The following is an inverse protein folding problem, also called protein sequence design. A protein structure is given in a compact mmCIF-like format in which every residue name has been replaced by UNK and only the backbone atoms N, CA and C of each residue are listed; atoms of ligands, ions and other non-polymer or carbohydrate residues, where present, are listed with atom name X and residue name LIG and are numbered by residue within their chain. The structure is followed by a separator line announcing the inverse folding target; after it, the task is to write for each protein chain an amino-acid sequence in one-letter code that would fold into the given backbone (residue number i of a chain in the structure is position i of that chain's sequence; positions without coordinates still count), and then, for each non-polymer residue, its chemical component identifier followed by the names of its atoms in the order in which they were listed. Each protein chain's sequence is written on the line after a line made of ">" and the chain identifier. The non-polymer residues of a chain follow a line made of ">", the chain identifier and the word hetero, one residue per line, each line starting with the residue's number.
data_IF_326177190006
#
_entry.id   IF_326177190006
#
_cell.length_a   1.000
_cell.length_b   1.000
_cell.length_c   1.000
_cell.angle_alpha   90.00
_cell.angle_beta   90.00
_cell.angle_gamma   90.00
#
_symmetry.space_group_name_H-M   'P 1'
#
loop_
_entity.id
_entity.type
_entity.pdbx_description
1 polymer ?
#
# COMPACT_ATOMS: atom_id res chain seq x y z
N UNK A 1 11.40 -22.16 -72.53
CA UNK A 1 9.72 -22.28 -71.72
C UNK A 1 10.26 -23.01 -70.51
N UNK A 2 10.73 -24.45 -70.25
CA UNK A 2 11.31 -25.09 -68.77
C UNK A 2 11.83 -24.01 -67.74
N UNK A 3 13.13 -23.67 -68.32
CA UNK A 3 13.73 -22.93 -67.51
C UNK A 3 12.81 -21.59 -66.76
N UNK A 4 12.04 -21.09 -67.49
CA UNK A 4 11.36 -19.97 -67.03
C UNK A 4 10.09 -20.29 -65.83
N UNK A 5 9.80 -21.69 -66.23
CA UNK A 5 8.48 -22.18 -65.81
C UNK A 5 9.14 -22.32 -64.28
N UNK A 6 9.99 -22.96 -63.81
CA UNK A 6 10.72 -23.66 -62.93
C UNK A 6 11.67 -22.20 -62.05
N UNK A 7 11.77 -21.14 -62.34
CA UNK A 7 12.43 -20.07 -62.11
C UNK A 7 10.97 -19.52 -61.45
N UNK A 8 9.75 -19.42 -62.37
CA UNK A 8 8.71 -18.90 -61.47
C UNK A 8 8.23 -19.46 -60.41
N UNK A 9 7.96 -20.80 -60.35
CA UNK A 9 7.46 -21.45 -59.18
C UNK A 9 8.65 -21.28 -58.09
N UNK A 10 9.72 -21.69 -58.12
CA UNK A 10 11.22 -21.24 -57.59
C UNK A 10 10.76 -20.09 -56.66
N UNK A 11 10.45 -18.59 -57.39
CA UNK A 11 10.02 -17.20 -57.00
C UNK A 11 8.92 -17.36 -56.32
N UNK A 12 7.63 -18.28 -56.32
CA UNK A 12 6.49 -18.27 -55.75
C UNK A 12 6.40 -19.11 -54.37
N UNK A 13 7.69 -19.84 -54.00
CA UNK A 13 7.53 -20.66 -53.02
C UNK A 13 8.61 -19.48 -52.62
N UNK A 14 9.62 -18.86 -52.55
CA UNK A 14 9.97 -17.89 -51.94
C UNK A 14 9.95 -16.80 -51.10
N UNK A 15 8.64 -16.31 -52.13
CA UNK A 15 7.70 -14.95 -51.37
C UNK A 15 6.58 -15.93 -50.62
N UNK A 16 5.95 -17.02 -51.18
CA UNK A 16 5.00 -17.65 -49.72
C UNK A 16 5.97 -17.80 -48.52
N UNK A 17 7.28 -18.25 -48.65
CA UNK A 17 8.24 -18.66 -47.44
C UNK A 17 8.62 -17.47 -46.80
N UNK A 18 8.61 -16.31 -47.47
CA UNK A 18 8.75 -15.36 -47.04
C UNK A 18 7.20 -14.20 -45.74
N UNK A 19 6.45 -14.85 -46.86
CA UNK A 19 4.74 -14.09 -46.43
C UNK A 19 5.09 -15.02 -45.08
N UNK A 20 5.09 -16.10 -44.79
CA UNK A 20 4.82 -17.03 -44.18
C UNK A 20 6.00 -16.64 -42.05
N UNK A 21 7.24 -16.71 -42.75
CA UNK A 21 7.90 -16.19 -41.85
C UNK A 21 7.17 -14.55 -41.26
N UNK A 22 7.09 -13.82 -42.35
CA UNK A 22 6.92 -12.35 -42.00
C UNK A 22 5.67 -12.71 -40.99
N UNK A 23 4.71 -13.65 -40.96
CA UNK A 23 3.32 -13.74 -40.14
C UNK A 23 3.63 -14.41 -39.19
N UNK A 24 4.68 -15.05 -39.01
CA UNK A 24 4.97 -15.89 -37.59
C UNK A 24 5.81 -15.14 -36.80
N UNK A 25 6.73 -13.86 -37.71
CA UNK A 25 7.84 -12.81 -36.74
C UNK A 25 6.51 -12.19 -36.04
N UNK A 26 5.62 -11.37 -37.19
CA UNK A 26 4.96 -10.87 -36.60
C UNK A 26 3.51 -11.23 -35.29
N UNK A 27 2.93 -12.38 -35.06
CA UNK A 27 2.85 -13.08 -34.11
C UNK A 27 3.64 -13.13 -33.00
N UNK A 28 4.52 -13.62 -33.21
CA UNK A 28 5.58 -13.46 -31.85
C UNK A 28 6.03 -12.62 -31.50
N UNK A 29 5.87 -11.20 -32.64
CA UNK A 29 6.18 -10.26 -31.70
C UNK A 29 5.07 -9.77 -30.80
N UNK A 30 3.97 -9.73 -31.10
CA UNK A 30 2.55 -9.65 -30.34
C UNK A 30 2.37 -10.47 -29.36
N UNK A 31 3.11 -11.76 -29.35
CA UNK A 31 2.62 -12.29 -28.27
C UNK A 31 3.93 -11.87 -27.22
N UNK A 32 4.94 -11.86 -27.26
CA UNK A 32 5.90 -11.07 -26.64
C UNK A 32 5.24 -9.90 -26.01
N UNK A 33 5.06 -8.83 -26.96
CA UNK A 33 4.07 -7.48 -26.26
C UNK A 33 3.13 -7.98 -24.98
N UNK A 34 2.44 -9.06 -25.16
CA UNK A 34 1.32 -9.22 -24.31
C UNK A 34 1.49 -9.65 -23.11
N UNK A 35 2.74 -10.50 -23.04
CA UNK A 35 3.33 -11.20 -22.36
C UNK A 35 4.47 -10.17 -21.33
N UNK A 36 4.93 -8.91 -21.92
CA UNK A 36 5.43 -7.78 -21.01
C UNK A 36 4.74 -6.99 -20.34
N UNK A 37 3.24 -6.89 -21.07
CA UNK A 37 2.40 -6.04 -20.48
C UNK A 37 1.28 -6.53 -19.99
N UNK A 38 1.26 -8.10 -19.40
CA UNK A 38 -0.02 -8.91 -18.87
C UNK A 38 0.76 -9.56 -17.36
N UNK A 39 -0.16 -9.42 -16.17
CA UNK A 39 -0.01 -10.24 -15.63
C UNK A 39 -0.18 -11.88 -15.89
N UNK A 40 0.65 -12.38 -15.25
CA UNK A 40 0.51 -14.12 -15.87
C UNK A 40 -0.43 -14.58 -15.17
N UNK A 41 -0.72 -14.68 -14.14
CA UNK A 41 -1.83 -14.85 -12.96
C UNK A 41 -3.44 -14.82 -13.34
N UNK A 42 -3.81 -13.66 -13.42
CA UNK A 42 -4.81 -12.72 -13.37
C UNK A 42 -4.75 -12.62 -14.89
N UNK A 43 -3.82 -12.54 -16.07
CA UNK A 43 -4.54 -11.99 -17.29
C UNK A 43 -4.90 -10.44 -17.25
N UNK A 44 -4.90 -9.95 -16.60
CA UNK A 44 -5.35 -8.49 -16.64
C UNK A 44 -4.13 -7.64 -16.74
N UNK A 45 -4.01 -6.16 -17.16
CA UNK A 45 -2.50 -5.72 -17.36
C UNK A 45 -1.63 -5.71 -15.61
N UNK A 46 -0.14 -5.95 -15.87
CA UNK A 46 0.73 -5.76 -14.79
C UNK A 46 0.83 -4.00 -14.91
N UNK A 47 1.49 -3.91 -13.78
CA UNK A 47 1.75 -2.47 -13.27
C UNK A 47 1.97 -2.07 -14.69
N UNK A 48 3.11 -2.19 -15.24
CA UNK A 48 3.77 -1.55 -16.47
C UNK A 48 2.84 -1.22 -17.49
N UNK A 49 2.12 -2.39 -18.05
CA UNK A 49 0.66 -2.29 -19.18
C UNK A 49 -0.22 -1.03 -18.73
N UNK A 50 -0.55 -1.26 -17.61
CA UNK A 50 -1.51 -0.69 -16.93
C UNK A 50 -0.59 1.13 -16.89
N UNK A 51 0.34 1.09 -16.62
CA UNK A 51 0.55 2.67 -16.28
C UNK A 51 0.37 2.89 -17.58
N UNK A 52 1.32 2.79 -18.97
CA UNK A 52 1.28 2.60 -20.40
C UNK A 52 0.27 2.91 -20.85
N UNK A 53 -0.87 2.51 -20.95
CA UNK A 53 -1.97 2.60 -21.30
C UNK A 53 -2.60 3.79 -20.62
N UNK A 54 -3.16 3.60 -18.96
CA UNK A 54 -3.17 5.56 -18.47
C UNK A 54 -2.73 6.69 -18.74
N UNK A 55 -1.38 6.27 -19.49
CA UNK A 55 -0.45 7.38 -19.53
C UNK A 55 -0.89 8.16 -21.35
N UNK A 56 -1.35 7.06 -22.02
CA UNK A 56 -1.24 7.20 -23.28
C UNK A 56 -2.84 7.84 -23.14
N UNK A 57 -3.60 7.32 -22.51
CA UNK A 57 -4.85 7.53 -22.63
C UNK A 57 -5.05 9.44 -22.21
N UNK A 58 -4.50 9.88 -21.03
CA UNK A 58 -4.09 11.07 -20.63
C UNK A 58 -3.59 11.69 -21.35
N UNK A 59 -2.43 11.23 -22.22
CA UNK A 59 -1.85 12.26 -23.31
C UNK A 59 -2.62 12.83 -24.60
N UNK A 60 -3.73 11.83 -24.90
CA UNK A 60 -4.18 12.24 -25.92
C UNK A 60 -5.29 12.85 -25.67
N UNK A 61 -6.14 12.98 -24.37
CA UNK A 61 -7.33 13.51 -23.51
C UNK A 61 -6.78 14.59 -22.19
N UNK A 62 -6.05 15.48 -22.68
CA UNK A 62 -5.75 15.93 -21.55
C UNK A 62 -7.12 16.97 -20.59
N UNK A 63 -7.98 17.22 -21.14
CA UNK A 63 -8.78 17.90 -20.57
C UNK A 63 -10.57 16.84 -20.59
N UNK A 64 -10.10 15.89 -20.89
CA UNK A 64 -11.29 14.81 -20.27
C UNK A 64 -11.34 14.22 -18.86
N UNK A 65 -12.07 14.28 -18.41
CA UNK A 65 -12.31 13.70 -16.95
C UNK A 65 -11.99 12.13 -16.90
N UNK A 66 -11.42 11.49 -16.37
CA UNK A 66 -11.49 10.12 -15.96
C UNK A 66 -10.81 10.12 -14.43
N UNK A 67 -11.66 8.58 -13.92
CA UNK A 67 -11.28 8.10 -12.33
C UNK A 67 -10.51 7.07 -12.39
N UNK A 68 -8.95 6.94 -11.78
CA UNK A 68 -8.31 5.75 -11.51
C UNK A 68 -9.04 5.71 -9.80
N UNK A 69 -8.94 4.37 -9.92
CA UNK A 69 -9.13 3.51 -8.69
C UNK A 69 -8.43 2.57 -8.11
N UNK A 70 -7.41 2.29 -6.87
CA UNK A 70 -6.76 1.30 -6.21
C UNK A 70 -7.27 0.52 -5.48
N UNK A 71 -7.34 -0.76 -5.60
CA UNK A 71 -7.69 -1.70 -4.75
C UNK A 71 -7.11 -3.04 -3.98
N UNK A 72 -7.13 -3.14 -2.92
CA UNK A 72 -6.45 -4.80 -2.25
C UNK A 72 -7.02 -5.45 -1.34
N UNK A 73 -6.91 -7.11 -1.71
CA UNK A 73 -7.94 -7.61 -0.81
C UNK A 73 -7.49 -7.34 0.42
N UNK A 74 -8.86 -7.50 1.25
CA UNK A 74 -8.54 -7.23 2.79
C UNK A 74 -7.85 -8.51 3.55
N UNK A 75 -7.17 -8.49 3.88
CA UNK A 75 -6.17 -9.83 5.05
C UNK A 75 -5.58 -10.94 4.12
N UNK A 76 -5.09 -10.69 2.56
CA UNK A 76 -4.70 -11.29 1.66
C UNK A 76 -3.59 -12.16 2.64
N UNK A 77 -2.60 -11.54 3.39
CA UNK A 77 -1.70 -12.23 4.39
C UNK A 77 -2.32 -13.45 4.68
N UNK A 78 -3.35 -13.02 5.67
CA UNK A 78 -4.38 -13.98 6.96
C UNK A 78 -4.89 -15.33 5.78
N UNK A 79 -4.77 -14.88 4.56
CA UNK A 79 -5.79 -16.05 3.63
C UNK A 79 -3.78 -16.76 3.22
N UNK A 80 -3.22 -16.14 2.81
CA UNK A 80 -1.91 -17.13 2.38
C UNK A 80 -1.31 -17.92 3.73
N UNK A 81 -1.42 -17.47 4.52
CA UNK A 81 -0.93 -18.18 6.06
C UNK A 81 -2.07 -19.26 6.34
N UNK A 82 -2.89 -19.20 6.72
CA UNK A 82 -3.79 -19.52 6.91
C UNK A 82 -4.45 -21.27 6.00
N UNK A 83 -4.58 -20.68 4.45
CA UNK A 83 -5.05 -21.82 3.56
C UNK A 83 -3.75 -22.04 2.49
N UNK A 84 -2.78 -21.12 2.21
CA UNK A 84 -1.50 -21.42 1.63
C UNK A 84 -1.55 -20.67 -0.02
N UNK A 85 -0.51 -20.66 -0.54
CA UNK A 85 -0.29 -19.60 -1.24
C UNK A 85 -1.42 -19.95 -2.84
N UNK A 86 -1.62 -21.32 -2.85
CA UNK A 86 -2.52 -21.66 -4.03
C UNK A 86 -3.96 -21.08 -3.43
N UNK A 87 -4.69 -20.84 -2.04
CA UNK A 87 -5.60 -20.01 -1.75
C UNK A 87 -5.28 -18.69 -2.34
N UNK A 88 -4.74 -17.96 -1.63
CA UNK A 88 -4.25 -16.41 -2.30
C UNK A 88 -4.62 -16.35 -4.10
N UNK A 89 -3.38 -17.05 -4.72
CA UNK A 89 -3.48 -17.49 -6.23
C UNK A 89 -4.97 -17.47 -6.37
N UNK A 90 -6.30 -18.51 -5.83
CA UNK A 90 -7.27 -18.45 -6.16
C UNK A 90 -8.06 -17.12 -6.10
N UNK A 91 -7.67 -16.62 -5.66
CA UNK A 91 -8.42 -15.54 -4.58
C UNK A 91 -8.36 -14.58 -5.21
N UNK A 92 -6.70 -13.67 -5.59
CA UNK A 92 -6.38 -13.11 -6.94
C UNK A 92 -7.11 -13.26 -8.62
N UNK A 93 -7.27 -14.59 -9.15
CA UNK A 93 -8.23 -14.93 -10.11
C UNK A 93 -9.45 -14.44 -9.94
N UNK A 94 -10.10 -14.60 -8.83
CA UNK A 94 -11.29 -14.86 -8.24
C UNK A 94 -11.70 -13.25 -8.68
N UNK A 95 -10.77 -12.28 -7.81
CA UNK A 95 -10.98 -10.28 -8.05
C UNK A 95 -10.54 -10.14 -9.62
N UNK A 96 -9.56 -10.74 -10.08
CA UNK A 96 -9.58 -10.27 -11.43
C UNK A 96 -10.46 -10.68 -12.36
N UNK A 97 -11.60 -11.87 -12.71
CA UNK A 97 -12.42 -12.69 -12.63
C UNK A 97 -13.58 -11.83 -12.48
N UNK A 98 -14.23 -11.17 -11.36
CA UNK A 98 -14.91 -10.37 -11.04
C UNK A 98 -15.11 -9.11 -11.57
N UNK A 99 -13.58 -8.13 -11.64
CA UNK A 99 -13.45 -7.18 -12.26
C UNK A 99 -13.55 -6.96 -14.05
N UNK A 100 -13.29 -8.41 -14.93
CA UNK A 100 -13.74 -8.32 -15.73
C UNK A 100 -15.01 -8.54 -16.31
N UNK A 101 -16.16 -9.11 -15.00
CA UNK A 101 -17.72 -9.15 -16.05
C UNK A 101 -18.03 -7.96 -15.28
N UNK A 102 -17.41 -7.33 -14.52
CA UNK A 102 -18.36 -5.93 -13.82
C UNK A 102 -17.86 -5.01 -14.27
N UNK A 103 -16.50 -4.57 -15.05
CA UNK A 103 -16.21 -3.06 -15.77
C UNK A 103 -16.52 -3.63 -17.00
N UNK A 104 -16.69 -2.56 -18.19
CA UNK A 104 -16.75 -2.92 -19.62
C UNK A 104 -15.13 -2.89 -19.93
N UNK A 105 -15.54 -3.06 -21.42
CA UNK A 105 -14.24 -3.45 -22.34
C UNK A 105 -13.19 -2.46 -22.13
N UNK A 106 -13.46 -0.41 -21.89
CA UNK A 106 -13.21 0.15 -22.09
C UNK A 106 -12.27 0.46 -20.59
N UNK A 107 -12.68 -0.13 -20.02
CA UNK A 107 -12.18 -0.16 -18.53
C UNK A 107 -10.70 -0.63 -18.67
N UNK A 108 -9.91 0.01 -18.31
CA UNK A 108 -8.51 -0.53 -17.99
C UNK A 108 -8.21 -1.09 -17.22
N UNK A 109 -7.99 -2.43 -16.50
CA UNK A 109 -7.87 -3.01 -15.46
C UNK A 109 -6.34 -3.38 -14.87
N UNK A 110 -5.50 -3.60 -14.29
CA UNK A 110 -4.03 -4.07 -13.84
C UNK A 110 -4.08 -4.03 -12.60
N UNK A 111 -3.21 -5.57 -12.54
CA UNK A 111 -2.74 -5.55 -10.80
C UNK A 111 -0.73 -4.93 -10.78
N UNK A 112 -0.82 -4.70 -10.29
CA UNK A 112 0.47 -3.52 -9.40
C UNK A 112 1.68 -4.46 -8.53
N UNK A 113 1.02 -5.60 -8.20
CA UNK A 113 1.89 -7.14 -7.97
C UNK A 113 1.12 -7.05 -5.97
N UNK A 114 1.76 -8.35 -5.82
CA UNK A 114 0.69 -8.45 -4.63
C UNK A 114 -0.74 -8.96 -4.39
N UNK A 115 -1.79 -8.60 -3.70
CA UNK A 115 -2.93 -8.01 -3.89
C UNK A 115 -3.55 -7.13 -4.11
N UNK A 116 -2.74 -6.05 -4.58
CA UNK A 116 -2.94 -4.30 -4.90
C UNK A 116 -3.33 -5.08 -6.60
N UNK A 117 -4.36 -3.98 -6.97
CA UNK A 117 -5.37 -3.79 -8.50
C UNK A 117 -5.62 -2.24 -8.78
N UNK A 118 -5.66 -1.96 -9.96
CA UNK A 118 -5.58 -1.01 -10.53
C UNK A 118 -7.16 -1.35 -11.03
N UNK A 119 -7.78 0.05 -11.07
CA UNK A 119 -9.00 0.18 -12.25
C UNK A 119 -8.64 1.70 -12.38
N UNK A 120 -8.73 2.08 -14.43
CA UNK A 120 -8.71 3.25 -14.69
C UNK A 120 -10.22 3.16 -15.61
N UNK A 121 -11.18 4.04 -15.36
CA UNK A 121 -12.09 4.55 -16.31
C UNK A 121 -12.34 6.04 -16.72
N UNK A 122 -12.34 5.53 -18.35
CA UNK A 122 -12.13 7.01 -19.14
C UNK A 122 -13.67 7.78 -18.94
N UNK A 123 -13.76 8.98 -19.78
CA UNK A 123 -14.59 9.42 -19.98
C UNK A 123 -15.95 9.40 -18.79
N UNK A 124 -15.54 9.55 -17.39
CA UNK A 124 -16.37 9.68 -16.44
C UNK A 124 -15.89 10.48 -15.14
N UNK A 125 -16.80 10.83 -14.36
CA UNK A 125 -16.20 11.69 -12.56
C UNK A 125 -16.57 11.36 -11.78
N UNK A 126 -15.84 11.27 -10.90
CA UNK A 126 -16.05 10.26 -9.49
C UNK A 126 -17.71 10.88 -8.61
N UNK A 127 -18.91 11.53 -9.27
CA UNK A 127 -20.15 11.53 -8.98
C UNK A 127 -21.04 9.95 -9.57
N UNK A 128 -20.21 10.03 -10.91
CA UNK A 128 -21.11 9.08 -11.87
C UNK A 128 -20.82 7.64 -11.19
N UNK A 129 -19.30 7.41 -11.19
CA UNK A 129 -18.71 6.08 -10.43
C UNK A 129 -18.68 5.86 -9.27
N UNK A 130 -19.25 6.50 -8.30
CA UNK A 130 -19.38 6.17 -6.77
C UNK A 130 -20.62 5.33 -6.14
N UNK A 131 -21.75 5.51 -6.90
CA UNK A 131 -22.24 4.16 -6.51
C UNK A 131 -22.03 3.26 -7.32
N UNK A 132 -21.47 2.99 -8.46
CA UNK A 132 -21.18 1.46 -9.33
C UNK A 132 -19.74 0.98 -8.60
N UNK A 133 -18.64 1.36 -8.38
CA UNK A 133 -17.52 1.39 -7.11
C UNK A 133 -18.30 0.91 -5.71
N UNK A 134 -18.99 1.47 -4.98
CA UNK A 134 -19.50 1.35 -3.82
C UNK A 134 -20.23 -0.57 -4.33
N UNK A 135 -21.38 -0.33 -5.30
CA UNK A 135 -22.06 -1.54 -5.12
C UNK A 135 -20.45 -2.99 -5.47
N UNK A 136 -19.91 -2.75 -6.39
CA UNK A 136 -18.93 -3.24 -6.68
C UNK A 136 -17.93 -4.27 -5.43
N UNK A 137 -17.32 -3.12 -4.58
CA UNK A 137 -16.90 -3.43 -2.87
C UNK A 137 -17.58 -4.27 -2.28
N UNK A 138 -19.06 -3.80 -2.16
CA UNK A 138 -20.32 -4.63 -1.28
C UNK A 138 -20.29 -6.17 -1.41
N UNK A 139 -20.12 -6.46 -2.86
CA UNK A 139 -20.34 -7.83 -3.29
C UNK A 139 -19.41 -8.66 -2.77
N UNK A 140 -19.61 -9.83 -1.79
CA UNK A 140 -18.90 -11.00 -1.40
C UNK A 140 -18.69 -11.85 -2.34
N UNK A 141 -16.78 -11.99 -2.90
CA UNK A 141 -16.39 -12.93 -3.31
C UNK A 141 -16.06 -13.87 -2.95
N UNK A 142 -16.32 -14.86 -3.68
CA UNK A 142 -16.12 -15.89 -3.39
C UNK A 142 -15.23 -17.32 -4.30
N UNK A 143 -14.51 -17.67 -3.46
CA UNK A 143 -13.58 -19.16 -4.24
C UNK A 143 -13.03 -20.33 -3.56
N UNK A 144 -13.27 -21.24 -4.36
CA UNK A 144 -12.66 -22.45 -3.99
C UNK A 144 -11.38 -23.03 -3.60
N UNK A 145 -11.04 -23.21 -2.32
CA UNK A 145 -9.83 -23.90 -2.02
C UNK A 145 -10.03 -24.94 -1.20
N UNK A 146 -8.97 -26.27 -1.64
CA UNK A 146 -9.40 -27.81 -0.99
C UNK A 146 -10.77 -28.20 -1.33
N UNK A 147 -11.30 -27.70 -1.78
CA UNK A 147 -12.96 -28.79 -1.87
C UNK A 147 -13.92 -27.38 -1.27
N UNK A 148 -13.70 -26.79 -0.25
CA UNK A 148 -14.03 -25.81 0.65
C UNK A 148 -14.38 -24.65 -0.13
N UNK A 149 -15.41 -23.98 0.13
CA UNK A 149 -16.37 -21.99 -0.27
C UNK A 149 -15.63 -21.32 0.53
N UNK A 150 -14.51 -20.09 0.02
CA UNK A 150 -14.09 -19.20 0.85
C UNK A 150 -14.69 -18.23 0.22
N UNK A 151 -14.89 -16.93 0.70
CA UNK A 151 -15.06 -15.73 0.88
C UNK A 151 -13.89 -14.38 1.51
N UNK A 152 -13.67 -13.29 0.86
CA UNK A 152 -12.88 -12.50 0.42
C UNK A 152 -13.74 -11.03 0.51
N UNK A 153 -13.47 -9.67 1.30
CA UNK A 153 -13.36 -8.44 1.02
C UNK A 153 -12.53 -7.58 0.54
N UNK A 154 -12.91 -6.86 -0.35
CA UNK A 154 -11.77 -5.88 -0.60
C UNK A 154 -11.84 -4.23 -0.19
N UNK A 155 -10.93 -3.66 -0.01
CA UNK A 155 -10.87 -2.13 0.00
C UNK A 155 -10.41 -1.39 -1.34
N UNK A 156 -10.92 0.02 -1.53
CA UNK A 156 -10.91 0.47 -2.43
C UNK A 156 -10.80 2.15 -2.23
N UNK A 157 -9.82 2.82 -3.43
CA UNK A 157 -9.93 3.78 -3.12
C UNK A 157 -9.83 4.83 -4.53
N UNK A 158 -10.34 5.65 -4.66
CA UNK A 158 -10.21 6.23 -5.96
C UNK A 158 -10.32 7.85 -5.79
N UNK A 159 -10.17 8.42 -7.13
CA UNK A 159 -9.53 10.14 -7.47
C UNK A 159 -10.30 10.16 -8.95
N UNK A 160 -10.08 11.74 -9.26
CA UNK A 160 -10.42 12.19 -10.40
C UNK A 160 -9.54 13.25 -10.92
N UNK A 161 -9.26 12.94 -12.41
CA UNK A 161 -8.73 13.91 -13.13
C UNK A 161 -9.79 14.70 -13.93
N UNK A 162 -9.26 15.91 -14.53
CA UNK A 162 -7.91 16.54 -13.87
C UNK A 162 -8.36 17.29 -12.96
N UNK A 163 -9.43 17.01 -11.81
CA UNK A 163 -9.97 17.84 -10.05
C UNK A 163 -9.16 17.92 -9.59
N UNK A 164 -8.38 16.91 -9.27
CA UNK A 164 -7.72 16.27 -8.04
C UNK A 164 -6.30 16.12 -8.52
N UNK A 165 -5.59 16.12 -9.65
CA UNK A 165 -4.37 15.59 -10.18
C UNK A 165 -4.07 16.43 -11.31
N UNK A 166 -2.62 16.79 -11.52
CA UNK A 166 -2.06 17.23 -12.69
C UNK A 166 -1.39 16.59 -13.55
N UNK A 167 -1.13 14.77 -13.04
CA UNK A 167 -0.62 13.64 -13.96
C UNK A 167 -1.25 12.72 -13.19
N UNK A 168 -0.74 11.85 -13.97
CA UNK A 168 -0.82 10.33 -13.55
C UNK A 168 -0.63 9.70 -11.99
N UNK A 169 0.83 10.75 -11.91
CA UNK A 169 1.44 9.73 -10.55
C UNK A 169 0.44 10.61 -9.45
N UNK A 170 -0.11 11.69 -9.66
CA UNK A 170 -0.29 12.59 -8.44
C UNK A 170 -2.11 11.48 -8.90
N UNK A 171 -2.76 11.55 -9.87
CA UNK A 171 -4.08 10.84 -9.57
C UNK A 171 -3.81 9.42 -8.63
N UNK A 172 -2.95 8.56 -8.95
CA UNK A 172 -2.30 6.80 -8.71
C UNK A 172 -2.29 7.24 -6.81
N UNK A 173 -1.33 8.40 -6.27
CA UNK A 173 -1.17 8.79 -5.03
C UNK A 173 -2.86 9.28 -4.15
N UNK A 174 -3.13 9.75 -5.51
CA UNK A 174 -4.65 10.26 -4.26
C UNK A 174 -5.56 8.94 -4.20
N UNK A 175 -5.81 8.45 -5.56
CA UNK A 175 -6.38 6.90 -5.34
C UNK A 175 -5.94 6.02 -4.07
N UNK A 176 -4.71 6.02 -3.75
CA UNK A 176 -3.57 4.94 -2.53
C UNK A 176 -4.11 5.65 -1.43
N UNK A 177 -4.09 6.94 -1.17
CA UNK A 177 -4.56 7.38 -0.17
C UNK A 177 -5.96 7.63 0.56
N UNK A 178 -6.72 7.45 -0.48
CA UNK A 178 -8.49 6.76 -0.26
C UNK A 178 -8.19 5.62 -0.02
N UNK A 179 -7.48 4.79 -0.40
CA UNK A 179 -7.93 3.38 -0.15
C UNK A 179 -7.24 3.37 0.99
N UNK A 180 -5.79 4.30 1.90
CA UNK A 180 -5.47 3.97 3.01
C UNK A 180 -6.36 4.29 3.66
N UNK A 181 -7.31 5.23 3.77
CA UNK A 181 -8.25 5.96 4.56
C UNK A 181 -9.53 4.50 4.71
N UNK A 182 -9.79 3.59 3.35
CA UNK A 182 -10.77 2.38 3.72
C UNK A 182 -10.04 1.96 4.36
N UNK A 183 -9.18 1.15 4.61
CA UNK A 183 -8.60 0.43 5.61
C UNK A 183 -8.30 0.56 6.87
N UNK A 184 -8.11 2.09 7.32
CA UNK A 184 -7.85 2.44 8.71
C UNK A 184 -9.48 2.94 9.23
N UNK A 185 -10.51 2.52 8.46
CA UNK A 185 -12.02 2.91 8.77
C UNK A 185 -12.53 1.62 9.08
N UNK A 186 -11.33 0.30 8.88
CA UNK A 186 -12.37 -0.85 9.14
C UNK A 186 -12.37 -2.21 7.97
N UNK A 187 -11.68 -1.49 7.09
CA UNK A 187 -11.60 -2.19 5.57
C UNK A 187 -13.24 -2.51 4.49
N UNK A 188 -13.44 -3.59 3.79
CA UNK A 188 -14.54 -3.62 2.90
C UNK A 188 -15.59 -2.63 2.79
N UNK A 189 -14.98 -1.85 1.73
CA UNK A 189 -15.89 -0.35 1.61
C UNK A 189 -14.62 0.56 0.44
N UNK A 190 -15.32 1.58 -0.05
CA UNK A 190 -14.89 1.96 -1.38
C UNK A 190 -15.15 4.07 -0.60
N UNK A 191 -13.53 4.37 -1.28
CA UNK A 191 -13.94 5.83 -0.70
C UNK A 191 -13.36 6.91 -2.12
N UNK A 192 -13.69 7.74 -2.35
CA UNK A 192 -13.48 8.99 -3.07
C UNK A 192 -12.50 9.95 -2.47
N UNK A 193 -11.23 10.28 -3.03
CA UNK A 193 -9.64 11.11 -2.15
C UNK A 193 -10.65 12.46 -2.21
N UNK A 194 -10.45 13.39 -1.42
CA UNK A 194 -10.56 14.94 -0.82
C UNK A 194 -9.58 15.24 -0.81
N UNK A 195 -9.72 16.91 -1.23
CA UNK A 195 -8.64 17.60 -1.11
C UNK A 195 -9.23 18.08 0.60
N UNK A 196 -7.90 18.51 1.52
CA UNK A 196 -8.23 18.56 2.60
C UNK A 196 -8.54 17.54 3.77
N UNK A 197 -8.83 16.25 3.39
CA UNK A 197 -8.86 15.73 4.21
C UNK A 197 -7.56 14.68 4.35
N UNK A 198 -6.73 15.10 4.34
CA UNK A 198 -4.90 14.92 4.42
C UNK A 198 -4.08 15.37 5.85
N UNK A 199 -5.09 16.74 6.21
CA UNK A 199 -4.63 17.60 7.29
C UNK A 199 -5.73 16.52 8.11
N UNK A 200 -7.09 16.24 8.37
CA UNK A 200 -7.59 15.41 9.26
C UNK A 200 -7.44 13.78 9.59
N UNK A 201 -6.69 13.08 8.46
CA UNK A 201 -6.01 11.81 8.11
C UNK A 201 -5.13 12.01 9.29
N UNK A 202 -3.99 12.51 8.87
CA UNK A 202 -2.78 13.08 9.77
C UNK A 202 -3.31 13.10 11.42
N UNK A 203 -4.38 13.92 11.49
CA UNK A 203 -4.94 13.86 13.05
C UNK A 203 -5.27 12.50 13.50
N UNK A 204 -5.94 11.85 12.40
CA UNK A 204 -6.47 10.56 12.73
C UNK A 204 -5.90 9.51 13.23
N UNK A 205 -4.23 9.51 11.83
CA UNK A 205 -3.63 8.61 12.18
C UNK A 205 -2.63 8.90 13.74
N UNK A 206 -2.52 10.20 14.30
CA UNK A 206 -2.66 10.48 15.93
C UNK A 206 -3.53 9.74 16.39
N UNK A 207 -4.50 9.91 16.00
CA UNK A 207 -5.57 8.96 16.88
C UNK A 207 -5.66 7.82 17.72
N UNK A 208 -5.59 6.98 16.07
CA UNK A 208 -5.48 5.68 16.02
C UNK A 208 -4.08 4.97 16.39
N UNK A 209 -3.07 5.77 16.25
CA UNK A 209 -1.41 5.36 16.82
C UNK A 209 -1.69 5.69 18.57
N UNK A 210 -2.08 6.99 19.10
CA UNK A 210 -2.46 6.68 20.15
C UNK A 210 -3.33 5.82 21.06
N UNK A 211 -4.81 5.80 20.37
CA UNK A 211 -5.31 4.29 20.64
C UNK A 211 -4.97 3.18 20.74
N UNK A 212 -4.04 2.82 20.08
CA UNK A 212 -3.18 1.60 19.91
C UNK A 212 -2.01 1.60 21.25
N UNK A 213 -1.34 2.65 21.49
CA UNK A 213 -0.79 2.74 22.28
C UNK A 213 -1.03 2.81 23.56
N UNK A 214 -2.04 3.28 23.87
CA UNK A 214 -2.65 3.45 25.10
C UNK A 214 -3.04 1.95 25.80
N UNK A 215 -3.62 0.99 24.76
CA UNK A 215 -4.12 -0.20 24.82
C UNK A 215 -2.56 -1.48 24.88
N UNK A 216 -1.57 -0.87 24.91
CA UNK A 216 -0.37 -1.87 24.66
C UNK A 216 -0.09 -1.90 26.64
N UNK A 217 0.12 -3.14 26.61
CA UNK A 217 0.79 -3.78 27.93
C UNK A 217 2.01 -3.07 28.23
N UNK A 218 1.68 -2.02 29.62
CA UNK A 218 3.20 -1.33 29.51
C UNK A 218 3.20 0.15 29.54
N UNK A 219 4.14 0.81 29.83
CA UNK A 219 4.86 2.10 29.77
C UNK A 219 4.98 2.14 28.64
N UNK A 220 5.04 3.41 27.41
CA UNK A 220 5.15 3.18 26.09
C UNK A 220 5.73 4.81 25.88
N UNK A 221 7.28 4.81 25.45
CA UNK A 221 7.59 6.15 24.53
C UNK A 221 8.03 6.23 23.74
N UNK A 222 7.88 7.51 22.90
CA UNK A 222 8.77 7.35 21.35
C UNK A 222 9.84 8.91 21.59
N UNK A 223 10.57 8.27 21.02
CA UNK A 223 11.56 9.77 21.26
C UNK A 223 12.56 9.74 20.38
N UNK A 224 13.59 10.33 19.80
CA UNK A 224 14.30 10.68 18.83
C UNK A 224 15.46 9.81 18.92
N UNK A 225 16.26 9.10 18.16
CA UNK A 225 17.42 8.17 18.19
C UNK A 225 18.72 9.44 17.93
N UNK A 226 18.45 10.02 18.69
CA UNK A 226 19.52 11.54 18.17
C UNK A 226 20.55 11.52 19.86
N UNK A 227 22.02 11.60 19.27
CA UNK A 227 23.21 11.42 20.58
C UNK A 227 22.58 12.95 21.16
N UNK A 228 22.18 14.05 20.63
CA UNK A 228 22.35 15.43 21.21
C UNK A 228 21.00 15.55 21.23
N UNK A 229 19.53 15.16 20.95
CA UNK A 229 18.34 15.58 20.44
C UNK A 229 17.55 14.73 20.64
N UNK A 230 17.36 14.18 21.86
CA UNK A 230 16.53 12.78 22.05
C UNK A 230 15.43 13.71 22.88
N UNK A 231 14.25 13.98 21.98
CA UNK A 231 13.18 14.73 21.93
C UNK A 231 12.18 13.57 21.92
N UNK A 232 11.56 13.80 23.36
CA UNK A 232 10.27 12.83 23.08
C UNK A 232 9.06 13.34 21.82
N UNK A 233 8.30 12.48 21.39
CA UNK A 233 7.34 12.60 20.47
C UNK A 233 6.25 12.16 21.05
N UNK A 234 6.38 10.97 22.16
CA UNK A 234 4.50 10.80 21.93
C UNK A 234 5.05 9.17 23.61
N UNK A 235 4.35 9.50 24.15
CA UNK A 235 4.00 8.74 25.22
C UNK A 235 2.57 7.70 25.35
N UNK A 236 2.63 6.82 26.41
CA UNK A 236 1.20 6.29 26.60
C UNK A 236 0.12 7.39 27.87
N UNK A 237 -0.58 6.68 28.11
CA UNK A 237 -0.85 6.58 29.18
C UNK A 237 -0.49 6.28 30.76
N UNK A 238 -0.16 5.00 30.03
CA UNK A 238 0.23 4.04 31.76
C UNK A 238 1.90 5.10 32.12
N UNK A 239 2.88 5.35 31.08
CA UNK A 239 3.55 6.05 31.26
C UNK A 239 3.43 7.54 32.07
N UNK A 240 2.23 7.95 31.54
CA UNK A 240 2.35 9.34 32.20
C UNK A 240 1.52 8.99 33.47
N UNK A 241 0.90 7.67 33.78
CA UNK A 241 0.60 7.73 35.22
C UNK A 241 1.92 7.22 36.32
N UNK A 242 2.89 6.58 35.47
CA UNK A 242 4.12 6.02 35.82
C UNK A 242 4.84 7.34 36.90
N UNK A 243 4.99 8.50 35.44
CA UNK A 243 5.53 9.22 35.97
C UNK A 243 4.68 10.52 36.80
N UNK A 244 3.33 10.10 36.72
CA UNK A 244 2.90 11.21 37.69
C UNK A 244 2.62 12.59 36.76
N UNK A 245 2.74 12.28 35.34
CA UNK A 245 1.89 13.55 34.67
C UNK A 245 0.54 13.22 34.40
N UNK A 246 -0.08 14.64 34.06
CA UNK A 246 -1.53 14.32 33.84
C UNK A 246 -1.87 14.12 32.45
N UNK A 247 -0.85 14.96 31.38
CA UNK A 247 -0.93 14.67 29.81
C UNK A 247 0.37 14.78 29.43
N UNK A 248 0.34 14.78 28.04
CA UNK A 248 1.57 14.40 27.27
C UNK A 248 2.33 16.38 27.47
N UNK A 249 1.54 17.65 27.73
CA UNK A 249 2.26 18.68 27.63
C UNK A 249 2.96 18.83 29.37
N UNK A 250 2.40 18.55 29.89
CA UNK A 250 3.07 18.66 31.61
C UNK A 250 4.18 17.36 31.50
N UNK A 251 4.34 15.89 31.11
CA UNK A 251 5.48 15.33 30.70
C UNK A 251 6.59 16.10 30.02
N UNK A 252 6.06 16.41 28.71
CA UNK A 252 7.23 17.71 28.08
C UNK A 252 7.76 18.88 28.92
N UNK A 253 6.80 19.85 29.67
CA UNK A 253 7.28 20.13 30.62
C UNK A 253 8.00 20.21 31.47
N UNK A 254 7.90 18.95 32.30
CA UNK A 254 8.46 18.19 33.11
C UNK A 254 9.91 17.59 32.75
N UNK A 255 10.42 16.89 31.64
CA UNK A 255 11.32 16.63 30.98
C UNK A 255 12.49 17.64 30.04
N UNK A 256 11.69 18.72 30.29
CA UNK A 256 12.36 19.90 28.68
C UNK A 256 12.30 19.18 27.66
N UNK A 257 11.48 18.66 27.34
CA UNK A 257 11.16 17.34 25.98
C UNK A 257 12.37 16.64 25.37
N UNK A 258 13.23 15.69 26.77
CA UNK A 258 13.89 14.98 26.88
C UNK A 258 13.86 13.67 27.24
N UNK A 259 14.02 12.73 26.53
CA UNK A 259 14.13 11.82 27.57
C UNK A 259 15.20 11.16 28.62
N UNK A 260 16.69 11.67 28.30
CA UNK A 260 17.54 11.49 29.25
C UNK A 260 16.94 12.19 30.20
N UNK A 261 15.90 13.09 30.49
CA UNK A 261 15.71 14.19 31.96
C UNK A 261 15.04 12.96 32.98
N UNK A 262 13.99 12.25 31.85
CA UNK A 262 13.19 10.68 32.84
C UNK A 262 13.70 10.00 33.31
N UNK A 263 15.52 9.74 33.02
CA UNK A 263 16.65 9.01 33.86
C UNK A 263 17.35 10.07 35.27
N UNK A 264 17.45 9.39 36.65
CA UNK A 264 17.96 9.66 37.34
C UNK A 264 19.58 10.57 36.90
N UNK A 265 19.39 11.62 37.61
CA UNK A 265 20.73 12.29 36.83
C UNK A 265 22.38 11.41 37.09
N UNK A 266 22.35 10.73 37.99
CA UNK A 266 23.92 10.16 38.37
C UNK A 266 24.10 8.91 37.02
N UNK A 267 22.63 8.58 36.77
CA UNK A 267 22.62 7.54 35.90
C UNK A 267 22.79 7.69 34.56
N UNK A 268 22.27 9.32 33.74
CA UNK A 268 22.32 9.08 32.66
C UNK A 268 23.27 9.19 31.49
N UNK A 269 24.33 9.54 32.05
CA UNK A 269 25.88 9.51 30.98
C UNK A 269 26.13 7.78 31.18
N UNK A 270 26.14 6.74 31.78
CA UNK A 270 26.06 5.78 32.02
C UNK A 270 25.05 4.74 31.06
N UNK A 271 23.73 5.33 31.13
CA UNK A 271 22.67 4.79 30.07
C UNK A 271 22.85 5.02 28.86
N UNK A 272 23.02 6.21 28.82
CA UNK A 272 23.28 7.03 27.20
C UNK A 272 24.37 6.27 26.71
N UNK A 273 25.52 5.63 27.70
CA UNK A 273 26.32 5.18 26.94
C UNK A 273 26.42 3.72 26.75
N UNK A 274 25.29 2.74 27.20
CA UNK A 274 24.95 1.78 27.31
C UNK A 274 23.96 1.54 25.56
N UNK A 275 22.89 2.38 26.32
CA UNK A 275 22.21 2.72 24.49
C UNK A 275 23.20 2.44 23.32
N UNK A 276 23.75 3.27 23.45
CA UNK A 276 24.74 3.78 22.04
C UNK A 276 25.43 2.56 21.87
N UNK A 277 25.96 1.75 22.80
CA UNK A 277 26.81 0.76 22.65
C UNK A 277 26.28 -0.35 22.24
N UNK A 278 25.52 -0.42 22.32
CA UNK A 278 24.16 -1.51 21.74
C UNK A 278 23.73 -1.43 20.57
N UNK A 279 23.69 -0.30 20.24
CA UNK A 279 23.22 0.42 18.88
C UNK A 279 23.96 0.31 17.68
N UNK A 280 25.57 0.92 17.90
CA UNK A 280 26.69 0.94 17.10
C UNK A 280 27.52 -0.42 17.14
N UNK A 281 27.00 -1.56 18.22
CA UNK A 281 27.53 -2.83 18.10
C UNK A 281 26.70 -3.60 17.18
N UNK A 282 25.24 -3.08 16.50
CA UNK A 282 24.63 -3.23 15.38
C UNK A 282 23.46 -4.30 15.82
N UNK A 283 23.19 -4.18 16.88
CA UNK A 283 21.69 -4.39 17.79
C UNK A 283 21.00 -3.97 16.95
N UNK A 284 19.61 -4.30 16.85
CA UNK A 284 18.66 -3.70 16.28
C UNK A 284 17.19 -3.17 17.88
N UNK A 285 18.42 -3.73 18.80
CA UNK A 285 17.47 -3.19 20.05
C UNK A 285 18.41 -2.71 21.23
N UNK A 286 17.70 -2.26 22.33
CA UNK A 286 18.72 -1.96 23.51
C UNK A 286 17.77 -2.43 24.63
N UNK A 287 18.38 -2.36 25.57
CA UNK A 287 18.08 -2.89 26.79
C UNK A 287 18.80 -2.44 28.24
N UNK A 288 17.80 -1.36 28.64
CA UNK A 288 18.51 -0.93 29.90
C UNK A 288 17.78 -0.90 31.02
N UNK A 289 18.24 -0.71 32.38
CA UNK A 289 17.78 -0.70 33.67
C UNK A 289 18.35 0.70 33.71
N UNK A 290 17.46 1.01 34.63
CA UNK A 290 17.48 2.58 35.45
C UNK A 290 16.61 2.85 36.32
N UNK A 291 16.76 4.19 36.94
CA UNK A 291 16.11 4.90 37.71
C UNK A 291 14.92 5.76 37.29
N UNK A 292 13.84 5.61 36.79
CA UNK A 292 12.94 6.71 36.15
C UNK A 292 12.42 7.68 37.38
N UNK A 293 12.69 9.21 36.49
CA UNK A 293 12.45 10.08 37.57
C UNK A 293 10.99 10.30 37.77
N UNK A 294 10.22 11.05 38.80
CA UNK A 294 8.65 10.56 38.61
C UNK A 294 8.46 12.78 39.02
N UNK A 295 7.15 12.85 38.63
CA UNK A 295 6.99 14.34 39.19
C UNK A 295 6.81 14.59 40.28
N UNK A 296 6.94 13.66 41.23
CA UNK A 296 6.25 13.97 42.87
C UNK A 296 8.44 14.11 43.67
N UNK A 297 9.21 13.86 42.46
CA UNK A 297 10.42 13.78 42.84
C UNK A 297 11.08 12.58 43.60
N UNK A 298 10.20 11.21 43.00
CA UNK A 298 10.50 9.82 43.41
C UNK A 298 11.44 9.24 42.63
N UNK A 299 11.62 8.14 42.32
CA UNK A 299 12.02 7.45 41.74
C UNK A 299 10.80 6.11 41.86
N UNK A 300 10.86 5.48 40.20
CA UNK A 300 10.72 3.89 40.05
C UNK A 300 12.15 3.27 39.28
N UNK A 301 12.07 1.64 39.77
CA UNK A 301 12.89 1.18 38.92
C UNK A 301 12.61 0.42 37.79
N UNK A 302 13.10 0.86 36.81
CA UNK A 302 12.58 0.55 35.14
C UNK A 302 13.87 -0.33 34.82
N UNK A 303 12.98 -1.61 33.90
CA UNK A 303 13.68 -2.11 32.41
C UNK A 303 13.12 -1.66 31.32
N UNK A 304 14.14 -0.85 30.63
CA UNK A 304 13.67 -0.26 29.36
C UNK A 304 14.10 -0.85 28.44
N UNK A 305 13.21 -1.44 26.99
CA UNK A 305 13.19 -1.93 25.96
C UNK A 305 13.08 -1.12 24.73
N UNK A 306 14.04 -0.39 24.19
CA UNK A 306 14.23 0.59 22.88
C UNK A 306 14.35 -0.44 21.31
N UNK A 307 13.78 0.11 20.63
CA UNK A 307 13.94 -0.47 19.33
C UNK A 307 13.98 0.64 18.14
#
# INVERSE_FOLDING_TARGET
>A
LLYLFIGGVIIVLLLAGLTAALIFINENRKNFKRLAVTDALTGIYNRHGFDEQVEQYMRQNPQKHCVVAMLDIDDFKLVNDVYGHAAGDGALKKLAESMKQYFSKDVILGRNGGDEFSIFMPDCTVVEVKPFLKKFTEETRKFYCKGEERAFTISLGFAEYPVLADDRSQLMRCADTALYEVKMRGKNGCMAYREGERIKSRAKLGFAVKDIIDNLPGAFIVYRADKENDEILLANSELLRLTGCKNMDELLAFTNKSFRNLIRPDEQESCQKSIWSQLDGGHSNDYIFFHMRKADGTYISVLDHGR
#
